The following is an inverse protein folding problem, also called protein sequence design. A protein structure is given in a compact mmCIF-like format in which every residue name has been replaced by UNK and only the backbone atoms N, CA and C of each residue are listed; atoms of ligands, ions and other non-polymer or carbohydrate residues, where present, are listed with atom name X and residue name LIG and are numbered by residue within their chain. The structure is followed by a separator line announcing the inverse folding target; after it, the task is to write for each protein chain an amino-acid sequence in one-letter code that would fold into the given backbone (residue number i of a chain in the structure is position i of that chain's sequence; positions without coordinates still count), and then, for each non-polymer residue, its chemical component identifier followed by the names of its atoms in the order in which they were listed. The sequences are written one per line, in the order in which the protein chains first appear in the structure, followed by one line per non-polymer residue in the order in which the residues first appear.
data_IF_332243684186
#
_entry.id   IF_332243684186
#
_cell.length_a   1.000
_cell.length_b   1.000
_cell.length_c   1.000
_cell.angle_alpha   90.00
_cell.angle_beta   90.00
_cell.angle_gamma   90.00
#
_symmetry.space_group_name_H-M   'P 1'
#
loop_
_entity.id
_entity.type
_entity.pdbx_description
1 polymer ?
#
# COMPACT_ATOMS: atom_id res chain seq x y z
N UNK A 1 34.26 1.02 -13.45
CA UNK A 1 33.56 0.19 -13.09
C UNK A 1 33.33 0.37 -11.12
N UNK A 2 34.41 0.52 -10.46
CA UNK A 2 34.63 0.36 -9.34
C UNK A 2 33.90 2.05 -9.05
N UNK A 3 34.41 3.24 -9.61
CA UNK A 3 33.78 4.59 -9.04
C UNK A 3 32.35 4.50 -8.70
N UNK A 4 31.29 3.68 -10.15
CA UNK A 4 30.42 3.70 -10.19
C UNK A 4 29.30 2.77 -9.25
N UNK A 5 30.01 1.91 -8.90
CA UNK A 5 29.86 1.39 -7.79
C UNK A 5 29.57 1.89 -6.46
N UNK A 6 30.85 2.71 -6.18
CA UNK A 6 31.04 3.57 -4.77
C UNK A 6 29.93 4.42 -4.58
N UNK A 7 29.63 5.35 -6.34
CA UNK A 7 28.62 6.10 -6.16
C UNK A 7 27.38 5.64 -5.79
N UNK A 8 26.91 4.50 -6.79
CA UNK A 8 25.57 3.81 -6.25
C UNK A 8 25.44 3.45 -4.42
N UNK A 9 26.66 2.71 -4.25
CA UNK A 9 26.30 2.64 -2.49
C UNK A 9 25.90 4.03 -1.83
N UNK A 10 26.90 5.05 -2.35
CA UNK A 10 26.60 6.12 -1.22
C UNK A 10 25.33 6.72 -1.57
N UNK A 11 24.71 7.12 -2.96
CA UNK A 11 23.37 6.94 -3.01
C UNK A 11 21.98 6.42 -2.39
N UNK A 12 22.63 5.00 -2.04
CA UNK A 12 21.65 4.09 -1.58
C UNK A 12 21.78 4.46 -0.29
N UNK A 13 23.00 4.69 0.65
CA UNK A 13 22.64 5.04 2.04
C UNK A 13 22.10 6.21 2.23
N UNK A 14 21.77 7.40 1.60
CA UNK A 14 21.47 8.38 1.26
C UNK A 14 19.71 8.45 1.13
N UNK A 15 19.22 6.81 0.52
CA UNK A 15 17.96 6.48 0.08
C UNK A 15 17.44 6.46 1.47
N UNK A 16 18.50 5.31 2.05
CA UNK A 16 18.26 5.10 3.12
C UNK A 16 18.26 6.16 4.50
N UNK A 17 18.62 7.23 3.76
CA UNK A 17 18.27 8.16 5.76
C UNK A 17 17.27 9.07 4.90
N UNK A 18 16.70 9.49 3.77
CA UNK A 18 15.54 9.72 2.78
C UNK A 18 14.07 9.24 3.52
N UNK A 19 14.60 8.06 3.11
CA UNK A 19 13.71 6.82 3.66
C UNK A 19 13.08 7.15 5.44
N UNK A 20 14.18 7.19 6.31
CA UNK A 20 14.22 7.08 7.43
C UNK A 20 13.37 8.71 8.09
N UNK A 21 14.13 9.92 7.44
CA UNK A 21 12.94 11.07 7.41
C UNK A 21 12.11 11.19 7.08
N UNK A 22 11.74 10.88 6.06
CA UNK A 22 10.36 10.82 5.18
C UNK A 22 9.37 10.35 6.24
N UNK A 23 10.02 8.53 6.70
CA UNK A 23 9.30 8.28 7.80
C UNK A 23 8.45 8.66 8.78
N UNK A 24 9.66 9.32 9.92
CA UNK A 24 9.76 10.46 10.86
C UNK A 24 8.89 11.56 10.65
N UNK A 25 8.98 11.88 9.46
CA UNK A 25 7.87 13.28 8.98
C UNK A 25 6.29 13.03 9.05
N UNK A 26 6.26 11.96 8.41
CA UNK A 26 5.02 10.67 8.08
C UNK A 26 4.16 10.69 9.92
N UNK A 27 5.07 10.40 10.44
CA UNK A 27 4.39 10.17 12.07
C UNK A 27 4.25 11.06 12.56
N UNK A 28 4.83 12.52 12.22
CA UNK A 28 4.77 13.61 12.89
C UNK A 28 2.95 14.29 12.76
N UNK A 29 3.19 14.16 10.70
CA UNK A 29 2.18 14.97 10.58
C UNK A 29 0.75 14.29 10.67
N UNK A 30 1.07 12.87 10.92
CA UNK A 30 -0.33 11.89 11.27
C UNK A 30 -0.27 12.30 12.53
N UNK A 31 -0.06 12.21 13.51
CA UNK A 31 -0.08 12.70 14.75
C UNK A 31 -0.65 14.00 14.88
N UNK A 32 -0.58 14.75 14.31
CA UNK A 32 -0.71 16.13 14.37
C UNK A 32 -2.35 16.56 13.72
N UNK A 33 -2.56 15.61 12.76
CA UNK A 33 -4.07 15.79 12.13
C UNK A 33 -4.74 15.01 13.11
N UNK A 34 -4.21 14.07 13.70
CA UNK A 34 -4.56 13.15 14.73
C UNK A 34 -5.32 14.02 15.83
N UNK A 35 -4.09 14.97 16.49
CA UNK A 35 -4.85 15.39 17.50
C UNK A 35 -5.54 16.77 17.04
N UNK A 36 -6.57 17.01 16.08
CA UNK A 36 -6.98 18.45 15.61
C UNK A 36 -7.98 17.34 15.37
N UNK A 37 -8.15 15.86 15.53
CA UNK A 37 -9.54 15.69 14.77
C UNK A 37 -9.94 15.97 13.22
N UNK A 38 -8.86 16.36 12.69
CA UNK A 38 -9.39 16.39 11.16
C UNK A 38 -8.31 15.64 10.11
N UNK A 39 -9.39 14.84 8.88
CA UNK A 39 -8.71 13.64 8.36
C UNK A 39 -7.92 15.06 7.01
N UNK A 40 -7.86 16.64 7.05
CA UNK A 40 -7.91 17.10 6.25
C UNK A 40 -7.39 18.08 6.83
N UNK A 41 -5.55 19.12 6.99
CA UNK A 41 -4.98 20.56 7.09
C UNK A 41 -4.69 21.00 6.07
N UNK A 42 -4.27 22.38 6.26
CA UNK A 42 -4.03 23.44 5.53
C UNK A 42 -2.76 24.14 6.13
N UNK A 43 -2.06 23.67 5.84
CA UNK A 43 -0.55 24.38 6.15
C UNK A 43 0.36 25.05 4.70
N UNK A 44 0.05 26.32 5.39
CA UNK A 44 0.43 27.70 4.03
C UNK A 44 0.11 27.45 2.53
N UNK A 45 1.27 26.66 2.05
CA UNK A 45 1.13 26.37 0.40
C UNK A 45 0.89 24.72 0.60
N UNK A 46 0.67 24.61 1.31
CA UNK A 46 0.41 22.63 1.25
C UNK A 46 -0.95 22.09 1.58
N UNK A 47 -1.29 21.35 1.29
CA UNK A 47 -2.74 20.47 1.16
C UNK A 47 -2.47 18.98 1.96
N UNK A 48 -2.41 19.03 3.06
CA UNK A 48 -2.31 17.54 3.85
C UNK A 48 -3.86 16.98 4.10
N UNK A 49 -4.00 15.67 3.61
CA UNK A 49 -5.72 14.52 3.17
C UNK A 49 -4.76 14.18 4.00
N UNK A 50 -5.27 13.09 4.76
CA UNK A 50 -5.09 11.59 6.01
C UNK A 50 -6.91 10.67 4.86
N UNK A 51 -5.72 9.71 4.05
CA UNK A 51 -6.75 9.05 3.22
C UNK A 51 -6.97 7.85 4.38
N UNK A 52 -8.25 7.32 4.50
CA UNK A 52 -8.51 5.97 5.92
C UNK A 52 -8.83 5.41 4.10
N UNK A 53 -7.83 3.88 4.00
CA UNK A 53 -7.95 3.59 2.79
C UNK A 53 -8.43 1.87 3.48
N UNK A 54 -9.61 1.00 3.15
CA UNK A 54 -9.18 -0.17 3.53
C UNK A 54 -8.85 -0.99 2.07
N UNK A 55 -7.26 -1.95 2.64
CA UNK A 55 -6.86 -2.37 1.80
C UNK A 55 -7.08 -4.12 2.38
N UNK A 56 -7.80 -4.68 0.85
CA UNK A 56 -7.76 -6.36 1.36
C UNK A 56 -6.57 -7.04 1.55
N UNK A 57 -5.93 -7.67 2.57
CA UNK A 57 -5.31 -8.30 2.49
C UNK A 57 -6.15 -9.83 2.57
N UNK A 58 -5.03 -10.49 1.17
CA UNK A 58 -5.51 -11.77 0.90
C UNK A 58 -4.89 -12.64 1.85
N UNK A 59 -5.33 -14.19 2.33
CA UNK A 59 -4.56 -15.14 2.21
C UNK A 59 -4.12 -15.75 1.24
N UNK A 60 -3.34 -16.45 1.38
CA UNK A 60 -2.88 -17.06 0.60
C UNK A 60 -3.03 -18.54 0.52
N UNK A 61 -3.23 -18.98 1.41
CA UNK A 61 -3.67 -20.34 1.82
C UNK A 61 -5.02 -20.53 1.06
N UNK A 62 -6.03 -19.83 1.91
CA UNK A 62 -7.11 -19.77 2.29
C UNK A 62 -7.76 -19.00 0.89
N UNK A 63 -7.24 -18.12 -0.10
CA UNK A 63 -7.44 -17.77 -1.48
C UNK A 63 -6.92 -19.31 -2.43
N UNK A 64 -6.41 -19.85 -2.17
CA UNK A 64 -5.84 -21.10 -2.84
C UNK A 64 -6.69 -22.15 -2.47
N UNK A 65 -7.13 -22.53 -1.63
CA UNK A 65 -8.02 -23.16 -1.27
C UNK A 65 -9.11 -23.21 -2.07
N UNK A 66 -9.62 -21.74 -1.77
CA UNK A 66 -11.22 -21.14 -2.60
C UNK A 66 -11.27 -21.25 -3.91
N UNK A 67 -9.90 -21.04 -4.34
CA UNK A 67 -10.21 -20.62 -5.87
C UNK A 67 -9.99 -22.65 -7.03
N UNK A 68 -9.42 -23.03 -6.38
CA UNK A 68 -9.02 -24.81 -6.55
C UNK A 68 -8.85 -24.89 -7.77
N UNK A 69 -8.72 -24.08 -9.01
CA UNK A 69 -8.71 -23.87 -10.38
C UNK A 69 -7.17 -23.49 -10.08
N UNK A 70 -6.17 -24.53 -10.61
CA UNK A 70 -4.40 -24.00 -11.13
C UNK A 70 -4.40 -22.93 -11.63
N UNK A 71 -4.76 -22.79 -12.78
CA UNK A 71 -5.09 -21.53 -14.05
C UNK A 71 -4.96 -20.67 -13.36
N UNK A 72 -5.88 -20.16 -12.92
CA UNK A 72 -6.14 -18.62 -12.52
C UNK A 72 -5.27 -18.48 -11.04
N UNK A 73 -4.65 -19.54 -9.99
CA UNK A 73 -3.83 -19.55 -9.26
C UNK A 73 -2.55 -18.86 -10.01
N UNK A 74 -1.90 -19.55 -11.02
CA UNK A 74 -1.08 -19.43 -12.22
C UNK A 74 -1.18 -17.78 -12.80
N UNK A 75 -2.41 -16.79 -12.64
CA UNK A 75 -2.62 -15.73 -13.55
C UNK A 75 -2.11 -14.84 -11.94
N UNK A 76 -2.72 -15.27 -11.02
CA UNK A 76 -2.30 -14.50 -9.62
C UNK A 76 -0.89 -14.81 -9.30
N UNK A 77 -0.22 -15.25 -9.41
CA UNK A 77 1.26 -16.15 -8.77
C UNK A 77 1.32 -15.76 -7.46
N UNK A 78 0.90 -14.97 -6.58
CA UNK A 78 0.50 -14.98 -5.26
C UNK A 78 -0.72 -13.78 -4.93
N UNK A 79 -1.48 -13.85 -3.69
CA UNK A 79 -2.69 -12.91 -3.33
C UNK A 79 -2.17 -11.49 -3.47
N UNK A 80 -2.33 -11.47 -4.63
CA UNK A 80 -1.57 -9.85 -4.88
C UNK A 80 -3.39 -9.35 -5.10
N UNK A 81 -3.48 -8.30 -3.67
CA UNK A 81 -5.34 -7.66 -4.12
C UNK A 81 -5.86 -6.80 -5.69
N UNK A 82 -4.39 -6.48 -6.06
CA UNK A 82 -5.25 -5.74 -7.61
C UNK A 82 -5.13 -6.80 -8.52
N UNK A 83 -4.67 -7.96 -9.02
CA UNK A 83 -4.48 -8.85 -9.61
C UNK A 83 -5.77 -9.33 -9.54
N UNK A 84 -6.69 -9.68 -7.96
CA UNK A 84 -7.92 -10.53 -7.56
C UNK A 84 -8.67 -9.51 -7.97
N UNK A 85 -8.61 -8.33 -7.70
CA UNK A 85 -9.91 -7.70 -7.64
C UNK A 85 -9.87 -6.96 -9.91
N UNK A 86 -8.86 -7.46 -10.55
CA UNK A 86 -8.97 -7.58 -11.77
C UNK A 86 -9.83 -8.76 -11.80
N UNK A 87 -9.13 -9.80 -11.88
CA UNK A 87 -10.02 -10.91 -12.42
C UNK A 87 -11.17 -11.55 -11.59
N UNK A 88 -11.82 -10.58 -10.20
CA UNK A 88 -13.46 -10.47 -10.11
C UNK A 88 -13.95 -9.50 -11.38
N UNK A 89 -13.02 -8.78 -11.79
CA UNK A 89 -14.07 -7.66 -12.89
C UNK A 89 -13.85 -8.28 -13.97
N UNK A 90 -13.17 -9.46 -14.18
CA UNK A 90 -13.07 -10.32 -15.70
C UNK A 90 -13.95 -11.16 -15.19
N UNK A 91 -14.75 -11.27 -14.25
CA UNK A 91 -15.67 -12.13 -13.94
C UNK A 91 -14.92 -14.02 -13.97
N UNK A 92 -13.69 -14.02 -13.76
CA UNK A 92 -13.17 -15.04 -13.75
C UNK A 92 -13.06 -15.80 -12.10
N UNK A 93 -13.00 -15.11 -11.32
CA UNK A 93 -13.41 -15.34 -9.73
C UNK A 93 -14.74 -14.85 -9.06
N UNK A 94 -15.57 -15.01 -8.63
CA UNK A 94 -16.66 -14.76 -7.84
C UNK A 94 -16.56 -13.95 -6.46
N UNK A 95 -16.66 -12.85 -6.11
CA UNK A 95 -16.11 -11.78 -5.35
C UNK A 95 -16.69 -12.20 -3.66
N UNK A 96 -18.20 -13.21 -3.68
CA UNK A 96 -18.70 -13.51 -3.07
C UNK A 96 -17.88 -14.81 -2.17
N UNK A 97 -17.19 -15.35 -3.01
CA UNK A 97 -16.47 -16.55 -2.92
C UNK A 97 -15.35 -16.49 -1.93
N UNK A 98 -14.29 -15.55 -2.16
CA UNK A 98 -13.17 -14.79 -1.92
C UNK A 98 -13.37 -14.29 -0.40
N UNK A 99 -14.90 -13.78 -0.20
CA UNK A 99 -14.61 -12.86 0.63
C UNK A 99 -14.37 -13.14 1.86
N UNK A 100 -14.83 -14.80 2.66
CA UNK A 100 -13.73 -15.10 3.48
C UNK A 100 -12.36 -15.24 3.79
N UNK A 101 -11.87 -14.66 2.58
CA UNK A 101 -10.29 -15.34 2.56
C UNK A 101 -9.43 -14.38 2.47
N UNK A 102 -9.74 -12.85 2.86
CA UNK A 102 -9.09 -11.79 2.87
C UNK A 102 -9.74 -10.78 4.42
N UNK A 103 -9.26 -9.97 4.94
CA UNK A 103 -9.31 -9.12 5.90
C UNK A 103 -9.03 -7.72 4.93
N UNK A 104 -9.95 -7.23 6.27
CA UNK A 104 -9.67 -5.85 5.59
C UNK A 104 -8.89 -4.87 6.33
N UNK A 105 -7.93 -4.58 5.98
CA UNK A 105 -6.96 -3.70 6.81
C UNK A 105 -6.84 -2.02 6.44
N UNK A 106 -7.21 -1.41 8.06
CA UNK A 106 -7.31 0.49 7.28
C UNK A 106 -6.10 0.76 7.38
N UNK A 107 -5.37 1.19 6.11
CA UNK A 107 -4.15 2.05 6.34
C UNK A 107 -4.56 3.05 5.76
N UNK A 108 -4.07 4.29 6.61
CA UNK A 108 -3.91 6.11 6.47
C UNK A 108 -2.81 6.00 5.52
N UNK A 109 -3.29 6.40 4.61
CA UNK A 109 -2.40 7.02 3.64
C UNK A 109 -2.17 8.56 3.68
N UNK A 110 -1.06 9.14 3.63
CA UNK A 110 -0.91 10.68 3.59
C UNK A 110 -0.32 11.16 2.62
N UNK A 111 -1.47 12.02 2.20
CA UNK A 111 -1.19 12.84 1.04
C UNK A 111 -0.75 14.19 1.13
N UNK A 112 0.15 14.32 0.55
CA UNK A 112 0.90 15.71 0.10
C UNK A 112 0.72 16.54 -0.83
N UNK A 113 -0.37 17.63 -1.06
CA UNK A 113 -0.45 18.17 -2.08
C UNK A 113 0.02 19.26 -2.03
N UNK A 114 1.04 20.29 -2.93
CA UNK A 114 1.42 21.62 -3.14
C UNK A 114 -0.13 22.35 -4.03
N UNK A 115 -0.47 23.59 -3.21
CA UNK A 115 -0.94 24.93 -3.95
C UNK A 115 -0.22 25.02 -5.18
#
# INVERSE_FOLDING_TARGET
MEKKVQQYYKLKQKQKEIEKELAGLREEIIAYCSSQDSSDAELGSYKVKLVVQNRKEYDDAKLYETLSDPEVWRLLSRADPAKVASLVKLNVISDERIHHTYTLKTVTLLQVDKK
#
